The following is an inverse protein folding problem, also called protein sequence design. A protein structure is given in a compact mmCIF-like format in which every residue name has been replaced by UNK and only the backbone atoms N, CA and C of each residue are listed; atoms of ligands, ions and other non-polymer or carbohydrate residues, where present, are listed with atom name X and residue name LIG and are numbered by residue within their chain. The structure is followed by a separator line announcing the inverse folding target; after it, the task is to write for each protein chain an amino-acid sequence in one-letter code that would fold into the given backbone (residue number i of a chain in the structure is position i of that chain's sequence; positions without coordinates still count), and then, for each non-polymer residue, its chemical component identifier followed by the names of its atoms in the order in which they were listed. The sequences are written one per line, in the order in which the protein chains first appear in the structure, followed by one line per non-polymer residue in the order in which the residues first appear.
data_IF_293711784439
#
_entry.id   IF_293711784439
#
_cell.length_a   1.000
_cell.length_b   1.000
_cell.length_c   1.000
_cell.angle_alpha   90.00
_cell.angle_beta   90.00
_cell.angle_gamma   90.00
#
_symmetry.space_group_name_H-M   'P 1'
#
loop_
_entity.id
_entity.type
_entity.pdbx_description
1 polymer ?
2 non-polymer ?
3 water ?
#
# COMPACT_ATOMS: atom_id res chain seq x y z
N UNK A 2 9.93 -25.05 -1.18
CA UNK A 2 11.22 -24.59 -1.69
C UNK A 2 11.76 -23.43 -0.86
N UNK A 3 12.06 -23.72 0.41
CA UNK A 3 12.44 -22.66 1.34
C UNK A 3 13.76 -21.99 0.95
N UNK A 4 14.74 -22.78 0.50
CA UNK A 4 16.03 -22.19 0.12
C UNK A 4 15.86 -21.22 -1.05
N UNK A 5 15.11 -21.62 -2.07
CA UNK A 5 14.95 -20.74 -3.22
C UNK A 5 14.21 -19.46 -2.82
N UNK A 6 13.17 -19.60 -1.99
CA UNK A 6 12.41 -18.43 -1.55
C UNK A 6 13.28 -17.47 -0.74
N UNK A 7 14.16 -18.01 0.11
CA UNK A 7 15.06 -17.15 0.88
C UNK A 7 16.07 -16.44 -0.02
N UNK A 8 16.61 -17.14 -1.04
CA UNK A 8 17.57 -16.50 -1.93
C UNK A 8 16.92 -15.38 -2.73
N UNK A 9 15.72 -15.64 -3.24
CA UNK A 9 15.00 -14.63 -4.00
C UNK A 9 14.70 -13.42 -3.13
N UNK A 10 14.26 -13.65 -1.88
CA UNK A 10 14.01 -12.52 -0.99
C UNK A 10 15.27 -11.71 -0.77
N UNK A 11 16.40 -12.38 -0.53
CA UNK A 11 17.67 -11.69 -0.36
C UNK A 11 18.03 -10.87 -1.61
N UNK A 12 17.78 -11.44 -2.80
CA UNK A 12 18.09 -10.71 -4.02
C UNK A 12 17.27 -9.43 -4.12
N UNK A 13 15.97 -9.51 -3.92
CA UNK A 13 15.14 -8.31 -4.03
C UNK A 13 15.44 -7.30 -2.93
N UNK A 14 15.80 -7.76 -1.72
CA UNK A 14 16.12 -6.81 -0.66
C UNK A 14 17.30 -5.92 -1.04
N UNK A 15 18.22 -6.43 -1.86
CA UNK A 15 19.43 -5.73 -2.24
C UNK A 15 19.33 -4.99 -3.57
N UNK A 16 18.17 -5.02 -4.23
CA UNK A 16 18.03 -4.37 -5.53
C UNK A 16 18.04 -2.85 -5.37
N UNK A 17 18.64 -2.17 -6.33
CA UNK A 17 18.58 -0.71 -6.39
C UNK A 17 17.23 -0.29 -6.94
N UNK A 18 16.94 1.01 -6.87
CA UNK A 18 15.71 1.50 -7.48
C UNK A 18 15.68 1.23 -8.98
N UNK A 19 16.74 1.47 -9.75
CA UNK A 19 16.68 1.11 -11.18
C UNK A 19 16.34 -0.34 -11.43
N UNK A 20 16.78 -1.24 -10.55
CA UNK A 20 16.51 -2.67 -10.71
C UNK A 20 15.08 -3.01 -10.31
N UNK A 21 14.55 -2.34 -9.28
CA UNK A 21 13.16 -2.55 -8.90
C UNK A 21 12.22 -2.09 -10.00
N UNK A 22 12.59 -1.01 -10.70
CA UNK A 22 11.77 -0.49 -11.78
C UNK A 22 11.63 -1.47 -12.93
N UNK A 23 12.51 -2.47 -13.02
CA UNK A 23 12.32 -3.52 -14.03
C UNK A 23 11.06 -4.34 -13.80
N UNK A 24 10.46 -4.26 -12.60
CA UNK A 24 9.24 -4.99 -12.26
C UNK A 24 8.05 -4.06 -12.12
N UNK A 25 8.20 -2.84 -12.60
CA UNK A 25 7.17 -1.82 -12.47
C UNK A 25 5.84 -2.24 -13.09
N UNK A 26 4.74 -1.96 -12.38
CA UNK A 26 3.38 -2.16 -12.87
C UNK A 26 2.63 -0.85 -12.69
N UNK A 27 1.73 -0.54 -13.61
CA UNK A 27 0.96 0.69 -13.52
C UNK A 27 -0.30 0.46 -12.67
N UNK A 28 -0.40 1.16 -11.54
CA UNK A 28 -1.53 1.04 -10.62
C UNK A 28 -2.47 2.21 -10.85
N UNK A 29 -3.76 1.90 -10.94
CA UNK A 29 -4.85 2.88 -11.09
C UNK A 29 -5.79 2.71 -9.90
N UNK A 30 -6.29 3.81 -9.36
CA UNK A 30 -7.21 3.75 -8.23
C UNK A 30 -8.63 3.39 -8.68
N UNK A 31 -9.30 2.55 -7.88
CA UNK A 31 -10.63 2.04 -8.21
C UNK A 31 -11.70 2.90 -7.55
N UNK A 32 -12.42 3.66 -8.39
CA UNK A 32 -13.47 4.55 -7.89
C UNK A 32 -14.52 3.79 -7.08
N UNK A 33 -14.80 2.53 -7.41
CA UNK A 33 -15.82 1.80 -6.67
C UNK A 33 -15.45 1.56 -5.22
N UNK A 34 -14.16 1.60 -4.89
CA UNK A 34 -13.77 1.29 -3.52
C UNK A 34 -13.60 2.52 -2.64
N UNK A 35 -13.47 3.73 -3.21
CA UNK A 35 -13.08 4.89 -2.43
C UNK A 35 -14.12 5.29 -1.38
N UNK A 36 -13.68 5.42 -0.14
CA UNK A 36 -14.48 6.03 0.92
C UNK A 36 -14.83 7.47 0.54
N UNK A 37 -15.96 7.96 1.06
CA UNK A 37 -16.45 9.30 0.71
C UNK A 37 -15.50 10.41 1.14
N UNK A 38 -14.55 10.14 2.03
CA UNK A 38 -13.58 11.15 2.42
C UNK A 38 -12.33 11.12 1.55
N UNK A 39 -12.29 10.25 0.55
CA UNK A 39 -11.12 10.05 -0.29
C UNK A 39 -11.45 10.62 -1.67
N UNK A 40 -10.81 11.73 -2.03
CA UNK A 40 -11.02 12.33 -3.35
C UNK A 40 -9.97 11.79 -4.31
N UNK A 41 -10.38 11.55 -5.55
CA UNK A 41 -9.50 10.97 -6.56
C UNK A 41 -9.30 11.97 -7.69
N UNK A 42 -8.08 12.01 -8.24
CA UNK A 42 -7.79 12.99 -9.29
C UNK A 42 -6.64 12.48 -10.15
N UNK A 43 -6.41 13.21 -11.25
CA UNK A 43 -5.30 12.94 -12.16
C UNK A 43 -5.46 11.55 -12.79
N UNK A 44 -6.62 11.33 -13.41
CA UNK A 44 -6.95 10.04 -14.02
C UNK A 44 -6.77 8.91 -13.02
N UNK A 45 -7.29 9.12 -11.80
CA UNK A 45 -7.35 8.09 -10.77
C UNK A 45 -5.96 7.61 -10.33
N UNK A 46 -4.98 8.53 -10.31
CA UNK A 46 -3.66 8.21 -9.78
C UNK A 46 -3.34 8.94 -8.48
N UNK A 47 -4.21 9.82 -8.01
CA UNK A 47 -3.95 10.60 -6.81
C UNK A 47 -5.14 10.46 -5.87
N UNK A 48 -4.86 10.13 -4.61
CA UNK A 48 -5.86 10.07 -3.55
C UNK A 48 -5.54 11.15 -2.53
N UNK A 49 -6.54 11.94 -2.16
CA UNK A 49 -6.33 12.98 -1.16
C UNK A 49 -7.56 13.05 -0.26
N UNK A 50 -7.41 13.74 0.85
CA UNK A 50 -8.49 13.83 1.83
C UNK A 50 -9.46 14.94 1.41
N UNK A 51 -10.73 14.58 1.25
CA UNK A 51 -11.76 15.57 0.96
C UNK A 51 -12.19 16.23 2.27
N UNK A 52 -12.11 17.56 2.34
CA UNK A 52 -12.48 18.26 3.56
C UNK A 52 -13.94 18.04 3.91
N UNK A 53 -14.80 17.91 2.89
CA UNK A 53 -16.20 17.54 3.02
C UNK A 53 -16.44 16.17 2.37
N UNK A 54 -17.30 15.35 2.98
CA UNK A 54 -17.59 14.04 2.39
C UNK A 54 -18.21 14.16 1.00
N UNK A 55 -17.76 13.30 0.09
CA UNK A 55 -18.37 13.20 -1.22
C UNK A 55 -19.60 12.31 -1.13
N UNK A 56 -20.33 12.16 -2.24
CA UNK A 56 -21.55 11.35 -2.26
C UNK A 56 -21.44 10.31 -3.37
N UNK A 57 -20.43 9.44 -3.26
CA UNK A 57 -20.21 8.40 -4.24
C UNK A 57 -21.38 7.44 -4.29
N UNK A 58 -21.64 6.89 -5.46
CA UNK A 58 -22.73 5.93 -5.60
C UNK A 58 -22.46 4.71 -4.73
N UNK A 59 -23.49 4.15 -4.08
CA UNK A 59 -23.27 2.96 -3.25
C UNK A 59 -22.72 1.80 -4.08
N UNK A 60 -21.84 1.01 -3.46
CA UNK A 60 -21.27 -0.13 -4.15
C UNK A 60 -20.82 -1.11 -3.07
N UNK A 61 -21.04 -2.42 -3.24
CA UNK A 61 -20.62 -3.36 -2.19
C UNK A 61 -19.15 -3.27 -1.84
N UNK A 62 -18.29 -2.89 -2.79
CA UNK A 62 -16.86 -2.84 -2.59
C UNK A 62 -16.38 -1.54 -1.97
N UNK A 63 -17.26 -0.58 -1.72
CA UNK A 63 -16.84 0.74 -1.25
C UNK A 63 -16.54 0.71 0.26
N UNK A 64 -15.39 1.25 0.64
CA UNK A 64 -15.10 1.41 2.06
C UNK A 64 -16.05 2.42 2.70
N UNK A 65 -16.67 2.03 3.80
CA UNK A 65 -17.66 2.89 4.45
C UNK A 65 -17.23 3.36 5.83
N UNK A 66 -16.21 2.75 6.41
CA UNK A 66 -15.73 3.06 7.76
C UNK A 66 -14.36 3.72 7.78
N UNK A 67 -13.42 3.26 6.96
CA UNK A 67 -12.09 3.82 6.91
C UNK A 67 -11.86 4.50 5.56
N UNK A 68 -11.14 5.62 5.60
CA UNK A 68 -10.94 6.47 4.41
C UNK A 68 -9.83 5.86 3.56
N UNK A 69 -10.19 4.78 2.87
CA UNK A 69 -9.26 3.95 2.12
C UNK A 69 -9.73 3.81 0.67
N UNK A 70 -8.83 3.29 -0.18
CA UNK A 70 -9.13 3.02 -1.59
C UNK A 70 -8.16 1.96 -2.05
N UNK A 71 -8.61 1.12 -2.99
CA UNK A 71 -7.79 0.06 -3.58
C UNK A 71 -7.45 0.37 -5.03
N UNK A 72 -6.41 -0.31 -5.51
CA UNK A 72 -6.13 -0.33 -6.92
C UNK A 72 -7.18 -1.12 -7.68
N UNK A 73 -7.16 -0.94 -9.00
CA UNK A 73 -8.13 -1.56 -9.90
C UNK A 73 -7.85 -3.03 -10.12
N UNK A 74 -6.57 -3.40 -10.22
CA UNK A 74 -6.20 -4.77 -10.53
C UNK A 74 -5.68 -5.47 -9.29
N UNK A 75 -5.89 -6.78 -9.24
CA UNK A 75 -5.28 -7.59 -8.21
C UNK A 75 -4.27 -8.55 -8.84
N UNK A 76 -3.36 -9.05 -8.02
CA UNK A 76 -2.23 -9.85 -8.49
C UNK A 76 -2.19 -11.15 -7.72
N UNK A 77 -2.14 -12.27 -8.45
CA UNK A 77 -1.98 -13.57 -7.82
C UNK A 77 -0.74 -14.31 -8.28
N UNK A 78 -0.04 -13.81 -9.30
CA UNK A 78 1.16 -14.43 -9.83
C UNK A 78 2.11 -13.34 -10.25
N UNK A 79 3.40 -13.67 -10.29
CA UNK A 79 4.39 -12.74 -10.81
C UNK A 79 4.95 -11.81 -9.75
N UNK A 80 5.74 -10.85 -10.25
CA UNK A 80 6.45 -9.87 -9.42
C UNK A 80 6.04 -8.48 -9.86
N UNK A 81 5.77 -7.60 -8.89
CA UNK A 81 5.16 -6.30 -9.16
C UNK A 81 5.78 -5.26 -8.27
N UNK A 82 6.14 -4.11 -8.86
CA UNK A 82 6.67 -2.98 -8.14
C UNK A 82 5.86 -1.73 -8.48
N UNK A 83 5.51 -0.94 -7.47
CA UNK A 83 4.93 0.37 -7.74
C UNK A 83 5.40 1.32 -6.64
N UNK A 84 5.39 2.61 -6.97
CA UNK A 84 5.84 3.66 -6.07
C UNK A 84 4.72 4.63 -5.80
N UNK A 85 4.70 5.15 -4.58
CA UNK A 85 3.68 6.09 -4.14
C UNK A 85 4.39 7.28 -3.51
N UNK A 86 4.15 8.47 -4.04
CA UNK A 86 4.66 9.70 -3.43
C UNK A 86 3.67 10.17 -2.36
N UNK A 87 4.20 10.62 -1.23
CA UNK A 87 3.37 11.11 -0.14
C UNK A 87 3.78 12.53 0.22
N UNK A 88 2.79 13.35 0.62
CA UNK A 88 3.14 14.64 1.22
C UNK A 88 3.62 14.41 2.65
N UNK A 89 4.73 15.07 3.00
CA UNK A 89 5.37 14.85 4.28
C UNK A 89 4.49 15.30 5.45
N UNK A 90 4.70 14.66 6.60
CA UNK A 90 4.09 15.04 7.88
C UNK A 90 2.56 14.97 7.82
N UNK A 91 2.05 13.78 7.49
CA UNK A 91 0.62 13.52 7.36
C UNK A 91 0.31 12.12 7.86
N UNK A 92 -0.97 11.90 8.20
CA UNK A 92 -1.52 10.59 8.57
C UNK A 92 -1.97 9.85 7.31
N UNK A 93 -1.29 8.77 6.95
CA UNK A 93 -1.64 8.02 5.74
C UNK A 93 -1.01 6.64 5.78
N UNK A 94 -1.38 5.80 4.81
CA UNK A 94 -0.86 4.45 4.76
C UNK A 94 -0.84 3.89 3.36
N UNK A 95 0.14 3.00 3.12
CA UNK A 95 0.33 2.29 1.85
C UNK A 95 0.47 0.80 2.16
N UNK A 96 -0.28 -0.03 1.45
CA UNK A 96 -0.19 -1.44 1.73
C UNK A 96 -0.76 -2.31 0.64
N UNK A 97 -1.12 -3.54 1.02
CA UNK A 97 -1.75 -4.51 0.13
C UNK A 97 -2.82 -5.23 0.94
N UNK A 98 -3.83 -5.75 0.24
CA UNK A 98 -4.86 -6.52 0.92
C UNK A 98 -5.50 -7.52 -0.02
N UNK A 99 -6.02 -8.60 0.55
CA UNK A 99 -6.86 -9.54 -0.17
C UNK A 99 -8.19 -8.87 -0.54
N UNK A 100 -8.76 -9.28 -1.66
CA UNK A 100 -10.09 -8.81 -2.03
C UNK A 100 -11.15 -9.17 -1.00
N UNK A 101 -10.94 -10.24 -0.25
CA UNK A 101 -11.92 -10.69 0.74
C UNK A 101 -11.92 -9.85 2.02
N UNK A 102 -11.00 -8.90 2.15
CA UNK A 102 -11.00 -8.02 3.32
C UNK A 102 -12.34 -7.29 3.42
N UNK A 103 -12.84 -7.16 4.64
CA UNK A 103 -14.10 -6.47 4.87
C UNK A 103 -13.97 -5.01 4.41
N UNK A 104 -15.06 -4.48 3.85
CA UNK A 104 -15.08 -3.09 3.43
C UNK A 104 -15.83 -2.21 4.42
N UNK A 105 -16.36 -2.80 5.48
CA UNK A 105 -17.19 -2.10 6.44
C UNK A 105 -16.70 -2.43 7.84
N UNK A 106 -16.92 -1.50 8.77
CA UNK A 106 -16.58 -1.71 10.16
C UNK A 106 -15.09 -1.57 10.45
N UNK A 107 -14.73 -1.66 11.73
CA UNK A 107 -13.32 -1.55 12.12
C UNK A 107 -12.45 -2.64 11.53
N UNK A 108 -13.06 -3.77 11.17
CA UNK A 108 -12.32 -4.86 10.54
C UNK A 108 -11.82 -4.52 9.15
N UNK A 109 -12.29 -3.42 8.56
CA UNK A 109 -11.84 -2.99 7.25
C UNK A 109 -10.54 -2.20 7.28
N UNK A 110 -10.02 -1.85 8.45
CA UNK A 110 -8.84 -0.99 8.52
C UNK A 110 -7.59 -1.76 8.14
N UNK A 111 -6.82 -1.18 7.21
CA UNK A 111 -5.60 -1.83 6.73
C UNK A 111 -4.64 -2.11 7.87
N UNK A 112 -4.11 -3.33 7.88
CA UNK A 112 -3.15 -3.74 8.86
C UNK A 112 -3.76 -4.19 10.17
N UNK A 113 -5.07 -4.07 10.33
CA UNK A 113 -5.73 -4.48 11.56
C UNK A 113 -6.51 -5.77 11.38
N UNK A 114 -6.19 -6.53 10.32
CA UNK A 114 -6.86 -7.78 10.06
C UNK A 114 -5.86 -8.75 9.42
N UNK A 115 -6.29 -9.99 9.26
CA UNK A 115 -5.42 -11.01 8.70
C UNK A 115 -5.24 -10.88 7.20
N UNK A 116 -6.00 -9.99 6.56
CA UNK A 116 -6.07 -9.91 5.10
C UNK A 116 -5.28 -8.74 4.52
N UNK A 117 -4.46 -8.06 5.31
CA UNK A 117 -3.83 -6.84 4.82
C UNK A 117 -2.51 -6.60 5.54
N UNK A 118 -1.62 -5.88 4.86
CA UNK A 118 -0.27 -5.56 5.30
C UNK A 118 0.03 -4.12 4.88
N UNK A 119 0.54 -3.29 5.78
CA UNK A 119 0.80 -1.92 5.37
C UNK A 119 1.92 -1.28 6.20
N UNK A 120 2.46 -0.20 5.65
CA UNK A 120 3.23 0.77 6.42
C UNK A 120 2.38 2.02 6.56
N UNK A 121 2.49 2.68 7.72
CA UNK A 121 1.55 3.73 8.05
C UNK A 121 2.28 4.85 8.77
N UNK A 122 1.99 6.08 8.37
CA UNK A 122 2.47 7.28 9.05
C UNK A 122 1.33 7.75 9.94
N UNK A 123 1.59 7.87 11.23
CA UNK A 123 0.53 8.08 12.22
C UNK A 123 1.15 8.89 13.35
N UNK A 124 0.80 10.18 13.43
CA UNK A 124 1.31 11.06 14.49
C UNK A 124 2.83 11.23 14.38
N UNK A 125 3.30 11.43 13.14
CA UNK A 125 4.68 11.63 12.68
C UNK A 125 5.56 10.40 12.85
N UNK A 126 5.01 9.30 13.34
CA UNK A 126 5.74 8.04 13.52
C UNK A 126 5.37 7.08 12.39
N UNK A 127 6.31 6.19 12.06
CA UNK A 127 6.12 5.21 10.99
C UNK A 127 6.01 3.82 11.62
N UNK A 128 5.03 3.05 11.18
CA UNK A 128 4.82 1.70 11.72
C UNK A 128 4.46 0.76 10.58
N UNK A 129 4.78 -0.52 10.76
CA UNK A 129 4.31 -1.59 9.89
C UNK A 129 3.23 -2.38 10.63
N UNK A 130 2.15 -2.71 9.93
CA UNK A 130 0.98 -3.34 10.52
C UNK A 130 0.57 -4.59 9.75
N UNK A 131 0.29 -5.67 10.50
CA UNK A 131 -0.41 -6.82 9.96
C UNK A 131 -1.11 -7.54 11.10
N UNK A 132 -2.36 -7.95 10.89
CA UNK A 132 -3.09 -8.80 11.84
C UNK A 132 -3.23 -8.12 13.21
N UNK A 133 -3.39 -6.79 13.20
CA UNK A 133 -3.56 -5.98 14.41
C UNK A 133 -2.31 -6.00 15.30
N UNK A 134 -1.15 -6.26 14.71
CA UNK A 134 0.13 -6.20 15.41
C UNK A 134 0.94 -5.08 14.77
N UNK A 135 1.39 -4.14 15.58
CA UNK A 135 2.15 -2.98 15.13
C UNK A 135 3.63 -3.17 15.39
N UNK A 136 4.46 -2.77 14.43
CA UNK A 136 5.91 -2.72 14.58
C UNK A 136 6.37 -1.29 14.28
N UNK A 137 6.91 -0.61 15.29
CA UNK A 137 7.46 0.73 15.09
C UNK A 137 8.73 0.65 14.26
N UNK A 138 8.90 1.60 13.35
CA UNK A 138 10.05 1.70 12.45
C UNK A 138 10.80 3.01 12.70
N UNK A 139 12.07 3.08 12.33
CA UNK A 139 12.78 4.36 12.38
C UNK A 139 12.22 5.34 11.36
N UNK A 140 12.28 6.62 11.70
CA UNK A 140 11.79 7.65 10.80
C UNK A 140 12.64 7.72 9.54
N UNK A 141 12.03 8.17 8.45
CA UNK A 141 12.77 8.47 7.23
C UNK A 141 12.33 9.82 6.71
N UNK A 142 13.28 10.49 6.04
CA UNK A 142 12.98 11.73 5.35
C UNK A 142 12.50 11.48 3.92
N UNK A 143 12.41 10.22 3.51
CA UNK A 143 11.86 9.91 2.20
C UNK A 143 10.40 10.31 2.14
N UNK A 144 9.98 10.82 0.98
CA UNK A 144 8.59 11.13 0.70
C UNK A 144 8.01 10.17 -0.35
N UNK A 145 8.60 8.99 -0.49
CA UNK A 145 8.14 8.02 -1.48
C UNK A 145 8.33 6.61 -0.92
N UNK A 146 7.32 5.77 -1.12
CA UNK A 146 7.38 4.37 -0.74
C UNK A 146 7.30 3.52 -2.01
N UNK A 147 8.11 2.47 -2.06
CA UNK A 147 8.05 1.48 -3.12
C UNK A 147 7.58 0.16 -2.52
N UNK A 148 6.66 -0.50 -3.21
CA UNK A 148 6.10 -1.77 -2.78
C UNK A 148 6.53 -2.83 -3.79
N UNK A 149 7.32 -3.79 -3.34
CA UNK A 149 7.73 -4.93 -4.16
C UNK A 149 6.93 -6.14 -3.70
N UNK A 150 5.97 -6.55 -4.51
CA UNK A 150 5.13 -7.71 -4.22
C UNK A 150 5.60 -8.87 -5.07
N UNK A 151 6.06 -9.93 -4.43
CA UNK A 151 6.50 -11.13 -5.12
C UNK A 151 5.52 -12.24 -4.78
N UNK A 152 4.56 -12.47 -5.68
CA UNK A 152 3.56 -13.50 -5.45
C UNK A 152 4.14 -14.90 -5.59
N UNK A 153 5.17 -15.05 -6.45
CA UNK A 153 5.69 -16.37 -6.80
C UNK A 153 6.46 -17.00 -5.64
N UNK A 154 7.18 -16.18 -4.87
CA UNK A 154 7.97 -16.69 -3.76
C UNK A 154 7.52 -16.16 -2.40
N UNK A 155 6.37 -15.50 -2.35
CA UNK A 155 5.68 -15.23 -1.10
C UNK A 155 6.28 -14.17 -0.20
N UNK A 156 6.40 -12.94 -0.70
CA UNK A 156 6.75 -11.85 0.19
C UNK A 156 6.34 -10.51 -0.39
N UNK A 157 6.28 -9.52 0.48
CA UNK A 157 6.11 -8.12 0.08
C UNK A 157 7.15 -7.29 0.82
N UNK A 158 7.78 -6.36 0.11
CA UNK A 158 8.79 -5.48 0.67
C UNK A 158 8.32 -4.04 0.51
N UNK A 159 8.44 -3.26 1.59
CA UNK A 159 8.21 -1.82 1.57
C UNK A 159 9.54 -1.10 1.66
N UNK A 160 9.88 -0.34 0.62
CA UNK A 160 11.09 0.45 0.57
C UNK A 160 10.79 1.92 0.77
N UNK A 161 11.65 2.59 1.54
CA UNK A 161 11.70 4.05 1.52
C UNK A 161 12.57 4.47 0.34
N UNK A 162 12.03 5.32 -0.52
CA UNK A 162 12.68 5.63 -1.80
C UNK A 162 13.11 7.09 -1.79
N UNK A 163 14.43 7.29 -1.86
CA UNK A 163 15.04 8.62 -1.90
C UNK A 163 16.08 8.59 -3.02
N UNK A 164 17.22 9.26 -2.82
CA UNK A 164 18.33 9.09 -3.75
C UNK A 164 18.77 7.64 -3.85
N UNK A 165 18.56 6.85 -2.79
CA UNK A 165 18.67 5.40 -2.82
C UNK A 165 17.42 4.81 -2.18
N UNK A 166 17.29 3.48 -2.29
CA UNK A 166 16.21 2.75 -1.62
C UNK A 166 16.73 2.21 -0.29
N UNK A 167 15.88 2.24 0.73
CA UNK A 167 16.17 1.71 2.04
C UNK A 167 15.01 0.83 2.48
N UNK A 168 15.31 -0.29 3.13
CA UNK A 168 14.26 -1.13 3.66
C UNK A 168 13.48 -0.41 4.75
N UNK A 169 12.15 -0.41 4.63
CA UNK A 169 11.27 -0.05 5.73
C UNK A 169 10.86 -1.31 6.50
N UNK A 170 10.25 -2.26 5.81
CA UNK A 170 9.79 -3.49 6.43
C UNK A 170 9.46 -4.49 5.32
N UNK A 171 9.46 -5.78 5.68
CA UNK A 171 9.07 -6.84 4.76
C UNK A 171 8.21 -7.86 5.51
N UNK A 172 7.35 -8.56 4.76
CA UNK A 172 6.56 -9.67 5.29
C UNK A 172 6.69 -10.88 4.37
N UNK A 173 6.90 -12.06 4.97
CA UNK A 173 6.86 -13.32 4.23
C UNK A 173 5.50 -13.96 4.47
N UNK A 174 4.73 -14.13 3.39
CA UNK A 174 3.40 -14.72 3.44
C UNK A 174 3.27 -15.66 2.26
N UNK A 175 2.73 -16.86 2.50
CA UNK A 175 2.27 -17.70 1.40
C UNK A 175 0.84 -17.24 1.11
N UNK A 176 0.73 -16.25 0.22
CA UNK A 176 -0.56 -15.60 -0.03
C UNK A 176 -1.58 -16.60 -0.55
N UNK A 177 -2.82 -16.50 -0.02
CA UNK A 177 -3.89 -17.45 -0.33
C UNK A 177 -4.85 -16.96 -1.39
N UNK A 178 -4.81 -15.68 -1.76
CA UNK A 178 -5.61 -15.16 -2.85
C UNK A 178 -4.91 -13.91 -3.39
N UNK A 179 -5.46 -13.36 -4.47
CA UNK A 179 -4.84 -12.24 -5.16
C UNK A 179 -4.84 -10.99 -4.27
N UNK A 180 -3.85 -10.12 -4.53
CA UNK A 180 -3.65 -8.93 -3.71
C UNK A 180 -3.94 -7.66 -4.48
N UNK A 181 -4.58 -6.68 -3.81
CA UNK A 181 -4.79 -5.34 -4.32
C UNK A 181 -3.85 -4.36 -3.62
N UNK A 182 -3.24 -3.43 -4.36
CA UNK A 182 -2.66 -2.26 -3.70
C UNK A 182 -3.74 -1.54 -2.90
N UNK A 183 -3.37 -1.07 -1.72
CA UNK A 183 -4.31 -0.45 -0.80
C UNK A 183 -3.70 0.83 -0.23
N UNK A 184 -4.57 1.76 0.13
CA UNK A 184 -4.18 3.13 0.45
C UNK A 184 -5.10 3.68 1.53
N UNK A 185 -4.52 4.45 2.45
CA UNK A 185 -5.27 5.13 3.51
C UNK A 185 -4.81 6.58 3.58
N UNK A 186 -5.75 7.53 3.61
CA UNK A 186 -5.41 8.94 3.81
C UNK A 186 -6.35 9.51 4.87
N UNK A 187 -5.80 10.26 5.82
CA UNK A 187 -6.64 10.77 6.91
C UNK A 187 -6.41 12.24 7.25
N UNK A 188 -5.17 12.67 7.42
CA UNK A 188 -4.94 14.06 7.81
C UNK A 188 -5.28 15.01 6.67
N UNK A 189 -5.59 16.26 7.04
CA UNK A 189 -5.91 17.25 6.03
C UNK A 189 -4.76 17.39 5.06
N UNK A 190 -5.07 17.42 3.78
CA UNK A 190 -4.00 17.55 2.82
C UNK A 190 -3.10 16.34 2.67
N UNK A 191 -3.35 15.25 3.40
CA UNK A 191 -2.67 14.00 3.09
C UNK A 191 -2.96 13.62 1.65
N UNK A 192 -1.91 13.23 0.92
CA UNK A 192 -2.04 12.92 -0.50
C UNK A 192 -1.11 11.76 -0.84
N UNK A 193 -1.64 10.78 -1.57
CA UNK A 193 -0.87 9.65 -2.06
C UNK A 193 -0.94 9.67 -3.58
N UNK A 194 0.23 9.70 -4.23
CA UNK A 194 0.31 9.86 -5.67
C UNK A 194 1.05 8.69 -6.29
N UNK A 195 0.37 7.97 -7.17
CA UNK A 195 1.01 6.86 -7.87
C UNK A 195 1.86 7.46 -8.98
N UNK A 196 3.17 7.30 -8.86
CA UNK A 196 4.10 8.00 -9.75
C UNK A 196 4.22 7.31 -11.07
N UNK A 197 4.53 8.10 -12.09
CA UNK A 197 4.93 7.58 -13.40
C UNK A 197 6.38 7.99 -13.58
N UNK A 198 7.34 7.09 -13.32
CA UNK A 198 8.76 7.41 -13.45
C UNK A 198 9.26 7.36 -14.90
#
# INVERSE_FOLDING_TARGET
GMASLKAKVLETFLAKSRPELLEYYIKVILDYNTAHNKVALSECYTVASVAEMPQNYRPHPQRFTYCSQVLGLHCYKKGIHYWEVELQKNNFCGVGICYGSMNRQGPESRLGRNSASWCVEWFNTKISAWHNNVEKTLPSTKATRVGVLLNCDHGFVIFFAVADKVHLMYKFRVDFTEALYPAFWVFSAGATLSICSPK
#
